data_IF_561203043164
#
_entry.id   IF_561203043164
#
_cell.length_a   1.000
_cell.length_b   1.000
_cell.length_c   1.000
_cell.angle_alpha   90.00
_cell.angle_beta   90.00
_cell.angle_gamma   90.00
#
_symmetry.space_group_name_H-M   'P 1'
#
loop_
_entity.id
_entity.type
_entity.pdbx_description
1 polymer ?
#
# COMPACT_ATOMS: atom_id res chain seq x y z
N UNK A 1 -15.62 2.93 -9.94
CA UNK A 1 -14.89 4.29 -8.71
C UNK A 1 -14.56 3.18 -7.86
N UNK A 2 -12.65 2.85 -8.27
CA UNK A 2 -11.86 1.95 -7.28
C UNK A 2 -12.36 2.62 -5.94
N UNK A 3 -12.98 1.44 -4.89
CA UNK A 3 -12.25 2.11 -3.48
C UNK A 3 -10.89 1.69 -2.95
N UNK A 4 -10.88 3.35 -2.50
CA UNK A 4 -9.60 3.55 -1.68
C UNK A 4 -9.43 1.85 -0.67
N UNK A 5 -8.47 1.55 -0.49
CA UNK A 5 -8.32 0.28 0.34
C UNK A 5 -8.31 0.75 1.79
N UNK A 6 -7.42 2.13 2.12
CA UNK A 6 -6.87 2.59 3.44
C UNK A 6 -6.77 4.18 2.97
N UNK A 7 -7.49 4.86 3.88
CA UNK A 7 -7.73 6.15 3.62
C UNK A 7 -7.44 6.74 5.70
N UNK A 8 -6.30 7.83 5.99
CA UNK A 8 -6.06 8.50 6.53
C UNK A 8 -6.53 9.88 6.59
N UNK A 9 -7.62 10.33 7.02
CA UNK A 9 -8.02 11.67 6.60
C UNK A 9 -7.32 13.14 7.13
N UNK A 10 -6.70 12.97 8.73
CA UNK A 10 -6.05 13.94 9.43
C UNK A 10 -5.06 13.87 8.87
N UNK A 11 -4.09 12.85 7.95
CA UNK A 11 -2.65 13.34 6.93
C UNK A 11 -3.12 12.91 5.71
N UNK A 12 -3.97 13.19 5.29
CA UNK A 12 -4.68 13.28 3.94
C UNK A 12 -3.70 12.21 3.00
N UNK A 13 -3.39 10.78 3.69
CA UNK A 13 -3.12 10.13 2.81
C UNK A 13 -3.59 8.53 2.80
N UNK A 14 -3.75 7.77 1.36
CA UNK A 14 -4.34 6.79 1.33
C UNK A 14 -2.89 5.71 0.78
N UNK A 15 -3.79 4.46 1.14
CA UNK A 15 -2.60 3.08 0.64
C UNK A 15 -4.02 2.23 -0.35
N UNK A 16 -3.67 1.88 -1.16
CA UNK A 16 -4.37 0.97 -2.26
C UNK A 16 -3.73 -0.01 -2.79
N UNK A 17 -3.98 -1.47 -2.67
CA UNK A 17 -3.02 -2.67 -3.24
C UNK A 17 -3.50 -2.69 -4.46
N UNK A 18 -2.35 -2.87 -5.15
CA UNK A 18 -2.42 -3.13 -7.15
C UNK A 18 -2.34 -3.93 -6.95
N UNK A 19 -3.32 -4.84 -7.60
CA UNK A 19 -3.17 -6.53 -7.55
C UNK A 19 -2.49 -6.21 -9.02
N UNK A 20 -1.59 -7.53 -9.59
CA UNK A 20 -1.13 -7.29 -10.77
C UNK A 20 -1.80 -8.61 -11.88
N UNK A 21 -3.23 -9.17 -11.01
CA UNK A 21 -4.17 -9.59 -11.94
C UNK A 21 -4.89 -9.82 -12.65
N UNK A 22 -5.35 -8.60 -13.34
CA UNK A 22 -5.52 -8.19 -14.21
C UNK A 22 -5.32 -6.65 -14.63
N UNK A 23 -4.74 -6.42 -16.43
CA UNK A 23 -4.89 -5.05 -17.20
C UNK A 23 -4.04 -5.21 -18.00
N UNK A 24 -4.53 -4.99 -19.01
CA UNK A 24 -3.72 -4.08 -19.91
C UNK A 24 -3.24 -3.17 -19.98
N UNK A 25 -1.19 -2.78 -20.12
CA UNK A 25 -0.71 -1.85 -19.64
C UNK A 25 -1.64 -0.45 -19.73
N UNK A 26 -2.04 -0.07 -20.89
CA UNK A 26 -2.54 1.46 -21.55
C UNK A 26 -3.67 1.87 -21.03
N UNK A 27 -4.52 0.90 -20.48
CA UNK A 27 -5.83 1.64 -19.35
C UNK A 27 -5.37 1.77 -18.18
N UNK A 28 -4.52 1.04 -17.92
CA UNK A 28 -3.98 1.49 -16.32
C UNK A 28 -3.20 2.66 -16.19
N UNK A 29 -2.46 3.56 -17.62
CA UNK A 29 -2.19 4.43 -17.46
C UNK A 29 -3.06 5.16 -17.80
N UNK A 30 -3.76 5.38 -18.55
CA UNK A 30 -4.96 6.53 -18.80
C UNK A 30 -6.08 6.54 -16.87
N UNK A 31 -6.07 5.57 -16.50
CA UNK A 31 -7.06 5.78 -15.17
C UNK A 31 -5.89 5.87 -14.22
N UNK A 32 -4.81 5.87 -13.87
CA UNK A 32 -3.31 6.53 -13.06
C UNK A 32 -3.23 7.87 -13.53
N UNK A 33 -3.01 8.32 -14.96
CA UNK A 33 -3.18 9.85 -15.14
C UNK A 33 -4.85 10.54 -14.67
N UNK A 34 -5.49 10.02 -15.29
CA UNK A 34 -6.98 10.52 -14.30
C UNK A 34 -7.21 10.80 -12.89
N UNK A 35 -6.36 9.81 -12.18
CA UNK A 35 -6.74 9.14 -10.77
C UNK A 35 -5.73 10.59 -10.14
N UNK A 36 -4.60 10.71 -10.89
CA UNK A 36 -3.55 11.63 -10.25
C UNK A 36 -3.71 13.02 -10.47
N UNK A 37 -4.64 13.32 -11.38
CA UNK A 37 -4.96 14.64 -11.94
C UNK A 37 -6.03 15.07 -10.41
N UNK A 38 -6.98 14.09 -10.31
CA UNK A 38 -7.83 13.84 -9.27
C UNK A 38 -7.57 14.49 -7.71
N UNK A 39 -6.22 13.89 -7.52
CA UNK A 39 -5.97 13.24 -6.14
C UNK A 39 -5.12 14.78 -5.97
N UNK A 40 -4.43 15.25 -6.58
CA UNK A 40 -3.43 16.16 -7.19
C UNK A 40 -4.42 17.59 -6.49
N UNK A 41 -5.55 17.79 -7.10
CA UNK A 41 -6.46 18.77 -6.91
C UNK A 41 -6.59 18.83 -5.62
N UNK A 42 -7.15 17.59 -4.58
CA UNK A 42 -7.48 17.85 -3.09
C UNK A 42 -6.26 17.63 -2.19
N UNK A 43 -4.56 17.71 -2.97
CA UNK A 43 -3.87 17.39 -2.20
C UNK A 43 -3.28 16.00 -1.61
N UNK A 44 -4.07 15.44 -1.63
CA UNK A 44 -4.19 13.60 -0.85
C UNK A 44 -2.97 13.26 -1.55
N UNK A 45 -1.89 12.41 -0.31
CA UNK A 45 -0.82 11.52 -0.60
C UNK A 45 -1.36 10.27 -1.37
N UNK A 46 -0.80 9.41 -2.43
CA UNK A 46 -1.18 8.53 -2.65
C UNK A 46 -0.14 7.05 -2.84
N UNK A 47 0.21 6.38 -1.55
CA UNK A 47 0.57 5.01 -1.80
C UNK A 47 0.06 4.03 -2.13
N UNK A 48 1.16 3.31 -3.02
CA UNK A 48 0.90 2.04 -3.54
C UNK A 48 1.69 1.04 -2.83
N UNK A 49 0.54 0.03 -2.34
CA UNK A 49 0.96 -1.35 -2.46
C UNK A 49 0.72 -2.69 -3.17
N UNK A 50 2.10 -3.67 -3.24
CA UNK A 50 2.04 -4.29 -4.79
C UNK A 50 2.57 -5.70 -4.28
N UNK A 51 2.68 -6.66 -4.85
CA UNK A 51 3.10 -8.09 -4.79
C UNK A 51 4.08 -8.15 -4.00
N UNK A 52 5.03 -7.00 -4.91
CA UNK A 52 6.69 -6.90 -4.10
C UNK A 52 7.03 -6.41 -3.09
N UNK A 53 6.07 -5.59 -2.57
CA UNK A 53 6.15 -4.93 -0.90
C UNK A 53 5.68 -6.41 0.15
N UNK A 54 4.96 -7.21 -0.64
CA UNK A 54 4.85 -8.79 -0.02
C UNK A 54 5.78 -9.77 -0.22
N UNK A 55 6.84 -9.39 -1.02
CA UNK A 55 7.99 -10.43 -1.26
C UNK A 55 8.55 -10.80 -0.26
N UNK A 56 8.89 -10.28 0.87
CA UNK A 56 10.01 -10.20 1.94
C UNK A 56 9.58 -9.45 3.04
N UNK A 57 9.92 -9.02 4.20
CA UNK A 57 10.18 -9.30 5.33
C UNK A 57 10.72 -7.44 5.38
N UNK A 58 11.94 -7.74 4.55
CA UNK A 58 12.31 -6.18 4.82
C UNK A 58 11.64 -5.21 3.80
N UNK A 59 10.89 -5.57 2.52
CA UNK A 59 10.26 -5.00 1.62
C UNK A 59 8.72 -4.61 2.22
N UNK A 60 8.16 -5.22 3.17
CA UNK A 60 6.94 -5.20 4.00
C UNK A 60 6.79 -4.06 4.91
N UNK A 61 8.77 -3.80 5.85
CA UNK A 61 8.64 -3.04 6.48
C UNK A 61 9.57 -1.97 6.00
N UNK A 62 9.73 -1.96 4.74
CA UNK A 62 10.08 -0.24 3.92
C UNK A 62 8.20 0.03 3.21
N UNK A 63 7.69 -0.80 2.96
CA UNK A 63 6.25 -0.17 2.63
C UNK A 63 5.71 0.68 4.28
N UNK A 64 5.61 -0.08 5.63
CA UNK A 64 5.72 0.53 6.26
C UNK A 64 6.08 1.82 7.09
N UNK A 65 7.32 1.36 6.95
CA UNK A 65 8.36 3.12 6.75
C UNK A 65 7.57 4.17 5.83
N UNK A 66 7.45 3.93 4.85
CA UNK A 66 6.51 4.61 4.01
C UNK A 66 5.36 5.51 4.23
N UNK A 67 4.83 4.53 4.67
CA UNK A 67 3.64 4.74 5.49
C UNK A 67 3.62 5.97 6.32
N UNK A 68 4.91 5.16 7.83
CA UNK A 68 4.49 6.02 8.72
C UNK A 68 5.32 7.48 8.28
N UNK A 69 6.32 7.80 7.44
CA UNK A 69 6.78 9.03 6.86
C UNK A 69 5.21 9.71 6.40
N UNK A 70 4.63 9.46 5.33
CA UNK A 70 3.61 9.90 4.87
C UNK A 70 2.24 10.39 6.22
N UNK A 71 2.14 9.59 6.79
CA UNK A 71 1.25 10.21 8.19
C UNK A 71 2.03 11.14 9.21
N UNK A 72 3.73 11.53 8.72
CA UNK A 72 3.95 12.49 9.75
C UNK A 72 4.34 11.90 11.21
N UNK A 73 4.86 10.24 11.13
CA UNK A 73 5.11 9.89 12.29
C UNK A 73 6.63 9.32 11.90
N UNK A 74 7.60 8.63 12.82
CA UNK A 74 8.90 7.75 12.57
C UNK A 74 8.04 6.64 13.37
N UNK A 75 8.19 5.35 12.51
CA UNK A 75 8.68 4.21 12.82
C UNK A 75 9.68 3.81 13.54
N UNK A 76 9.64 4.05 15.21
CA UNK A 76 10.97 2.97 15.89
C UNK A 76 10.98 1.87 16.03
N UNK A 77 12.59 1.08 15.69
CA UNK A 77 12.59 0.12 14.75
C UNK A 77 12.17 -1.04 16.53
N UNK A 78 12.53 -0.29 17.88
CA UNK A 78 11.95 -0.87 19.38
C UNK A 78 10.44 -0.90 19.63
N UNK A 79 9.54 -0.28 18.43
CA UNK A 79 7.92 -0.18 18.30
C UNK A 79 7.46 -1.04 17.38
N UNK A 80 8.41 -1.65 16.47
CA UNK A 80 7.97 -2.31 16.04
C UNK A 80 7.22 -3.98 16.28
N UNK A 81 6.09 -4.67 15.99
CA UNK A 81 6.15 -5.68 16.34
C UNK A 81 7.53 -6.69 16.19
N UNK A 82 7.45 -7.71 16.93
CA UNK A 82 8.98 -9.18 17.64
C UNK A 82 9.02 -9.46 15.46
N UNK A 83 9.82 -10.07 14.84
CA UNK A 83 9.97 -10.55 13.39
C UNK A 83 8.90 -11.27 13.52
N UNK A 84 9.00 -12.29 14.59
CA UNK A 84 8.06 -13.86 14.36
C UNK A 84 6.35 -12.94 13.92
N UNK A 85 5.91 -11.77 14.69
CA UNK A 85 4.88 -11.62 14.35
C UNK A 85 4.32 -10.89 12.81
N UNK A 86 5.46 -9.94 12.59
CA UNK A 86 5.63 -9.47 11.32
C UNK A 86 6.09 -10.39 10.11
N UNK A 87 6.66 -11.66 10.45
CA UNK A 87 6.42 -13.14 9.45
C UNK A 87 5.29 -13.48 9.15
N UNK A 88 4.60 -13.97 10.57
CA UNK A 88 3.17 -14.19 10.68
C UNK A 88 2.30 -13.49 9.50
N UNK A 89 2.30 -12.40 9.71
CA UNK A 89 1.54 -11.03 9.33
C UNK A 89 1.50 -11.29 7.60
N UNK A 90 3.02 -11.53 7.06
CA UNK A 90 3.66 -11.85 5.59
C UNK A 90 2.87 -12.55 5.31
N UNK A 91 3.15 -13.81 5.69
CA UNK A 91 2.35 -15.42 5.45
C UNK A 91 1.20 -15.19 4.92
N UNK A 92 0.39 -14.85 6.16
CA UNK A 92 -1.37 -14.19 5.87
C UNK A 92 -1.79 -13.21 4.82
N UNK A 93 -1.20 -12.30 4.76
CA UNK A 93 -0.72 -11.46 3.28
C UNK A 93 -0.58 -12.24 2.59
N UNK A 94 0.57 -12.79 1.87
CA UNK A 94 0.41 -13.52 0.64
C UNK A 94 -0.14 -14.89 0.63
N UNK A 95 -1.03 -15.50 1.17
CA UNK A 95 -2.42 -16.67 1.12
C UNK A 95 -3.03 -15.67 0.40
N UNK A 96 -3.69 -14.65 1.25
CA UNK A 96 -4.65 -14.03 0.84
C UNK A 96 -4.82 -13.45 -0.33
N UNK A 97 -3.57 -13.04 -0.69
CA UNK A 97 -3.20 -12.47 -2.19
C UNK A 97 -2.82 -13.49 -2.85
N UNK A 98 -2.66 -14.75 -3.39
CA UNK A 98 -2.70 -15.52 -3.92
C UNK A 98 -4.53 -16.09 -4.14
N UNK A 99 -4.87 -15.95 -3.27
CA UNK A 99 -6.77 -16.76 -2.70
C UNK A 99 -7.39 -15.34 -3.87
N UNK A 100 -6.95 -14.04 -4.28
CA UNK A 100 -7.56 -13.06 -4.79
C UNK A 100 -8.75 -12.83 -3.98
N UNK A 101 -8.79 -12.53 -2.53
CA UNK A 101 -9.75 -12.42 -1.36
C UNK A 101 -9.13 -11.06 -1.61
N UNK A 102 -9.56 -9.71 -2.17
CA UNK A 102 -9.49 -8.21 -2.20
C UNK A 102 -11.02 -8.26 -1.81
#
# INVERSE_FOLDING_TARGET
MRVVDLFWPQANVTLEYDSDAFHAEREKLRRDAIRRNQLESCSVTVLTATAEHLSSLAALDELARQIARALGCRLHRERLAPASERAALLASLKRRSIEGLC
#
